data_IF_613826779700
#
_entry.id   IF_613826779700
#
_cell.length_a   1.000
_cell.length_b   1.000
_cell.length_c   1.000
_cell.angle_alpha   90.00
_cell.angle_beta   90.00
_cell.angle_gamma   90.00
#
_symmetry.space_group_name_H-M   'P 1'
#
loop_
_entity.id
_entity.type
_entity.pdbx_description
1 polymer ?
#
# COMPACT_ATOMS: atom_id res chain seq x y z
N UNK A 1 39.60 28.80 19.59
CA UNK A 1 39.17 28.55 18.03
C UNK A 1 39.40 26.85 18.16
N UNK A 2 38.00 26.42 18.11
CA UNK A 2 37.09 26.35 18.07
C UNK A 2 36.17 25.12 17.18
N UNK A 3 35.91 24.29 17.92
CA UNK A 3 35.28 23.05 18.09
C UNK A 3 33.96 23.14 17.47
N UNK A 4 33.77 23.14 16.02
CA UNK A 4 32.79 23.08 15.47
C UNK A 4 31.69 21.56 15.55
N UNK A 5 31.15 20.73 16.45
CA UNK A 5 30.95 19.45 16.31
C UNK A 5 29.12 19.54 15.50
N UNK A 6 29.99 18.72 14.51
CA UNK A 6 28.42 18.50 13.52
C UNK A 6 27.37 17.95 14.60
N UNK A 7 26.20 18.69 14.37
CA UNK A 7 24.68 17.96 15.49
C UNK A 7 24.16 17.43 13.90
N UNK A 8 24.20 16.26 14.30
CA UNK A 8 23.77 14.95 13.52
C UNK A 8 22.26 15.84 14.36
N UNK A 9 21.40 16.05 12.96
CA UNK A 9 19.88 16.03 13.02
C UNK A 9 19.46 15.00 13.04
N UNK A 10 18.81 13.98 14.05
CA UNK A 10 18.28 12.91 14.41
C UNK A 10 16.88 13.38 13.87
N UNK A 11 16.35 12.80 12.55
CA UNK A 11 14.90 13.25 12.01
C UNK A 11 14.28 12.00 12.47
N UNK A 12 13.96 12.60 13.78
CA UNK A 12 12.77 11.80 13.96
C UNK A 12 12.02 11.24 13.16
N UNK A 13 11.47 10.26 12.52
CA UNK A 13 11.01 9.23 11.74
C UNK A 13 9.37 9.18 12.45
N UNK A 14 8.32 10.05 12.31
CA UNK A 14 7.50 10.16 13.35
C UNK A 14 6.56 8.76 12.70
N UNK A 15 6.41 7.58 13.56
CA UNK A 15 5.74 6.47 13.87
C UNK A 15 4.31 6.53 13.88
N UNK A 16 4.06 7.69 14.08
CA UNK A 16 2.38 8.50 14.25
C UNK A 16 1.84 9.70 13.54
N UNK A 17 1.11 9.74 13.60
CA UNK A 17 0.24 11.21 12.43
C UNK A 17 -0.90 11.08 12.62
N UNK A 18 -1.33 12.39 13.22
CA UNK A 18 -2.59 12.96 13.33
C UNK A 18 -2.74 13.74 12.28
N UNK A 19 -4.00 13.17 11.47
CA UNK A 19 -4.29 14.47 10.23
C UNK A 19 -5.27 15.56 11.14
N UNK A 20 -4.70 17.06 10.65
CA UNK A 20 -4.95 17.80 11.59
C UNK A 20 -6.36 18.41 11.45
N UNK A 21 -7.16 18.98 12.00
CA UNK A 21 -8.41 19.44 12.51
C UNK A 21 -8.68 20.98 11.97
N UNK A 22 -9.21 21.10 10.99
CA UNK A 22 -9.65 22.53 10.33
C UNK A 22 -11.10 23.42 11.27
N UNK A 23 -10.99 23.84 12.51
CA UNK A 23 -11.63 24.83 12.90
C UNK A 23 -12.11 24.33 13.62
N UNK A 24 -12.63 25.47 14.55
CA UNK A 24 -13.19 24.93 16.03
C UNK A 24 -14.49 25.21 16.25
N UNK A 25 -15.33 23.24 16.54
CA UNK A 25 -16.36 23.20 16.45
C UNK A 25 -16.90 22.34 17.86
N UNK A 26 -17.23 23.14 18.71
CA UNK A 26 -17.92 21.97 19.90
C UNK A 26 -18.89 20.78 19.11
N UNK A 27 -17.80 19.95 19.13
CA UNK A 27 -18.45 18.64 18.21
C UNK A 27 -18.45 17.47 19.75
N UNK A 28 -19.40 16.56 19.67
CA UNK A 28 -19.38 15.44 21.02
C UNK A 28 -17.94 14.52 20.24
N UNK A 29 -17.08 14.37 21.57
CA UNK A 29 -15.96 13.62 21.01
C UNK A 29 -16.21 12.36 20.52
N UNK A 30 -16.56 11.69 19.32
CA UNK A 30 -16.39 10.42 18.62
C UNK A 30 -14.86 10.10 18.65
N UNK A 31 -15.05 8.76 18.87
CA UNK A 31 -13.32 7.74 18.94
C UNK A 31 -12.67 7.73 17.90
N UNK A 32 -11.12 8.46 18.37
CA UNK A 32 -10.60 8.59 16.55
C UNK A 32 -10.42 7.50 16.33
N UNK A 33 -10.33 7.73 14.86
CA UNK A 33 -10.34 6.42 13.90
C UNK A 33 -8.96 6.26 13.96
N UNK A 34 -8.53 4.90 13.85
CA UNK A 34 -6.99 4.77 13.92
C UNK A 34 -6.93 3.66 12.89
N UNK A 35 -5.91 4.08 11.94
CA UNK A 35 -4.83 2.71 10.85
C UNK A 35 -3.64 2.63 11.28
N UNK A 36 -3.59 1.45 10.53
CA UNK A 36 -2.18 1.37 10.05
C UNK A 36 -1.56 1.12 8.74
N UNK A 37 -0.31 1.14 8.75
CA UNK A 37 0.57 0.56 7.29
C UNK A 37 1.40 0.15 7.51
N UNK A 38 1.34 -1.48 7.22
CA UNK A 38 2.59 -2.33 7.68
C UNK A 38 3.10 -1.49 6.22
N UNK A 39 4.77 -1.69 6.91
CA UNK A 39 5.93 -1.22 6.11
C UNK A 39 6.96 -2.38 5.54
N UNK A 40 7.10 -3.09 4.46
CA UNK A 40 7.92 -3.80 4.48
C UNK A 40 9.16 -3.91 3.83
N UNK A 41 9.40 -2.24 3.44
CA UNK A 41 10.66 -1.64 3.04
C UNK A 41 11.74 -1.70 4.36
N UNK A 42 12.93 -2.13 4.39
CA UNK A 42 13.87 -2.31 4.89
C UNK A 42 14.50 -0.87 5.50
N UNK A 43 14.59 -0.08 3.86
CA UNK A 43 14.88 1.01 3.74
C UNK A 43 14.24 1.95 2.71
N UNK A 44 14.02 3.08 3.03
CA UNK A 44 13.90 4.17 2.22
C UNK A 44 14.87 5.05 1.45
N UNK A 45 14.62 4.85 0.02
CA UNK A 45 15.49 6.48 -0.98
C UNK A 45 15.42 7.39 -0.30
N UNK A 46 16.50 7.92 0.09
CA UNK A 46 16.70 9.40 0.18
C UNK A 46 15.99 10.10 -0.49
N UNK A 47 15.86 10.15 -1.71
CA UNK A 47 15.20 10.86 -2.87
C UNK A 47 13.86 10.95 -2.32
N UNK A 48 12.98 9.80 -2.01
CA UNK A 48 11.72 9.45 -1.24
C UNK A 48 11.29 10.31 0.09
N UNK A 49 12.33 10.60 0.83
CA UNK A 49 12.37 10.94 2.02
C UNK A 49 12.49 12.04 1.63
N UNK A 50 13.29 13.01 1.36
CA UNK A 50 13.19 14.68 0.76
C UNK A 50 12.77 14.85 0.16
N UNK A 51 11.71 14.54 -0.83
CA UNK A 51 11.03 15.02 -1.77
C UNK A 51 9.48 14.67 -1.64
N UNK A 52 9.44 13.53 -0.91
CA UNK A 52 7.78 12.97 -0.48
C UNK A 52 7.45 12.89 0.63
N UNK A 53 8.34 13.14 1.50
CA UNK A 53 8.43 13.04 3.24
C UNK A 53 8.38 11.34 4.28
N UNK A 54 8.86 10.04 2.55
CA UNK A 54 9.20 8.87 2.93
C UNK A 54 7.54 8.27 2.80
N UNK A 55 7.64 6.79 2.34
CA UNK A 55 6.27 6.25 2.00
C UNK A 55 5.35 6.44 3.47
N UNK A 56 5.63 6.28 4.40
CA UNK A 56 4.17 6.54 5.38
C UNK A 56 3.57 7.43 5.46
N UNK A 57 4.47 8.73 5.09
CA UNK A 57 3.52 10.10 4.64
C UNK A 57 2.90 9.83 3.13
N UNK A 58 3.64 9.65 2.78
CA UNK A 58 2.74 9.18 1.18
C UNK A 58 1.53 8.55 1.32
N UNK A 59 1.49 7.17 1.55
CA UNK A 59 0.51 6.22 2.40
C UNK A 59 -0.99 7.38 3.13
N UNK A 60 -0.29 7.99 4.31
CA UNK A 60 -1.30 8.83 4.74
C UNK A 60 -1.62 10.02 3.91
N UNK A 61 -0.70 10.73 3.15
CA UNK A 61 -1.36 11.79 1.72
C UNK A 61 -2.60 10.73 1.54
N UNK A 62 -2.03 9.81 0.99
CA UNK A 62 -3.21 8.78 -0.68
C UNK A 62 -4.15 8.58 0.21
N UNK A 63 -4.36 8.04 1.54
CA UNK A 63 -5.27 7.51 2.46
C UNK A 63 -5.72 8.14 3.67
N UNK A 64 -5.51 8.46 4.28
CA UNK A 64 -5.75 9.73 5.43
C UNK A 64 -6.69 10.26 4.97
N UNK A 65 -7.81 10.74 6.28
CA UNK A 65 -8.97 12.11 6.50
C UNK A 65 -8.97 12.84 7.77
N UNK A 66 -9.37 13.86 7.84
CA UNK A 66 -9.28 14.55 8.75
C UNK A 66 -9.68 14.67 10.26
N UNK A 67 -8.96 14.26 11.52
CA UNK A 67 -8.65 13.84 12.69
C UNK A 67 -8.99 12.31 12.81
N UNK A 68 -7.95 11.61 11.92
CA UNK A 68 -7.49 10.02 12.03
C UNK A 68 -5.95 10.30 12.57
N UNK A 69 -6.07 8.70 13.12
CA UNK A 69 -4.33 8.45 13.72
C UNK A 69 -3.68 7.50 12.95
N UNK A 70 -2.61 7.42 12.20
CA UNK A 70 -2.28 6.53 11.40
C UNK A 70 -1.00 6.20 12.20
N UNK A 71 -0.86 4.75 12.06
CA UNK A 71 0.63 4.27 12.58
C UNK A 71 1.46 3.44 11.52
N UNK A 72 2.60 3.41 11.75
CA UNK A 72 3.56 2.66 10.78
C UNK A 72 3.87 1.64 11.59
N UNK A 73 3.84 0.22 11.38
CA UNK A 73 4.46 -0.94 11.89
C UNK A 73 6.06 -1.65 11.04
N UNK A 74 6.82 -1.55 10.80
CA UNK A 74 8.19 -1.92 10.15
C UNK A 74 8.17 -3.17 10.42
N UNK A 75 7.20 -3.93 9.34
CA UNK A 75 6.87 -5.33 9.30
C UNK A 75 8.48 -6.26 9.20
N UNK A 76 9.25 -5.20 8.35
CA UNK A 76 10.43 -5.65 7.76
C UNK A 76 11.80 -5.81 8.91
N UNK A 77 11.29 -5.12 9.72
CA UNK A 77 11.67 -5.13 11.46
C UNK A 77 11.11 -5.97 12.39
N UNK A 78 10.40 -6.76 12.10
CA UNK A 78 9.47 -8.18 12.70
C UNK A 78 8.55 -6.95 13.71
N UNK A 79 8.34 -5.76 13.21
CA UNK A 79 7.65 -4.61 14.02
C UNK A 79 6.39 -5.51 14.01
N UNK A 80 5.19 -5.87 13.88
CA UNK A 80 4.02 -6.21 13.78
C UNK A 80 2.38 -6.35 14.36
N UNK A 81 1.66 -5.90 13.68
CA UNK A 81 0.45 -5.80 15.02
C UNK A 81 0.54 -6.64 15.74
N UNK A 82 0.11 -6.58 17.57
CA UNK A 82 -0.28 -7.01 18.28
C UNK A 82 -1.73 -7.64 18.00
N UNK A 83 -2.33 -8.44 18.72
CA UNK A 83 -3.49 -8.30 19.39
C UNK A 83 -4.34 -7.88 19.56
N UNK A 84 -3.99 -6.75 20.84
CA UNK A 84 -4.30 -5.57 21.50
C UNK A 84 -4.52 -4.68 20.08
N UNK A 85 -3.46 -4.42 19.25
CA UNK A 85 -3.46 -3.28 18.14
C UNK A 85 -4.73 -4.01 17.32
N UNK A 86 -4.67 -5.39 16.70
CA UNK A 86 -5.87 -5.55 15.95
C UNK A 86 -6.91 -5.43 16.44
N UNK A 87 -7.01 -5.27 17.96
CA UNK A 87 -8.63 -4.82 18.41
C UNK A 87 -8.62 -3.38 18.40
N UNK A 88 -7.74 -2.82 18.51
CA UNK A 88 -7.63 -1.28 18.52
C UNK A 88 -7.96 -0.14 17.62
N UNK A 89 -7.53 -0.67 16.34
CA UNK A 89 -7.38 -0.01 15.14
C UNK A 89 -8.76 -0.53 14.09
N UNK A 90 -9.08 0.34 13.64
CA UNK A 90 -10.03 0.31 12.69
C UNK A 90 -9.85 -0.37 10.91
N UNK A 91 -8.64 -0.56 10.89
CA UNK A 91 -7.92 -1.40 9.71
C UNK A 91 -6.71 -1.44 9.35
N UNK A 92 -6.01 -1.75 8.62
CA UNK A 92 -4.45 -1.78 7.76
C UNK A 92 -4.56 -2.09 6.70
N UNK A 93 -3.33 -1.28 6.33
CA UNK A 93 -2.83 -1.37 4.68
C UNK A 93 -1.93 -1.83 5.11
N UNK A 94 -1.32 -2.83 3.93
CA UNK A 94 0.01 -3.90 4.03
C UNK A 94 0.63 -3.81 2.64
N UNK A 95 1.64 -3.63 2.31
CA UNK A 95 2.75 -3.82 1.33
C UNK A 95 2.85 -5.61 1.56
N UNK A 96 2.14 -6.21 0.24
CA UNK A 96 2.05 -7.52 0.56
C UNK A 96 2.83 -8.18 1.16
N UNK A 97 3.70 -8.59 1.26
CA UNK A 97 4.61 -9.45 2.14
C UNK A 97 4.77 -9.19 3.33
N UNK A 98 4.28 -8.43 4.12
CA UNK A 98 4.22 -8.40 5.42
C UNK A 98 3.15 -9.36 6.53
N UNK A 99 2.42 -9.91 5.54
CA UNK A 99 1.22 -11.00 6.63
C UNK A 99 1.96 -12.07 6.59
N UNK A 100 1.71 -13.18 7.21
CA UNK A 100 2.69 -14.12 7.66
C UNK A 100 1.95 -15.64 6.48
N UNK A 101 1.80 -15.13 5.17
CA UNK A 101 1.95 -16.21 4.05
C UNK A 101 3.01 -16.27 3.48
N UNK A 102 3.41 -17.26 2.46
CA UNK A 102 4.89 -17.78 2.27
C UNK A 102 5.27 -15.98 1.09
N UNK A 103 6.36 -15.72 1.37
CA UNK A 103 6.69 -14.93 0.44
C UNK A 103 8.52 -15.10 -0.23
N UNK A 104 8.72 -15.15 -1.70
CA UNK A 104 9.44 -15.50 -2.20
C UNK A 104 10.18 -14.33 -3.66
N UNK A 105 11.37 -14.92 -3.63
CA UNK A 105 11.52 -13.83 -5.16
C UNK A 105 10.64 -14.60 -6.42
N UNK A 106 10.07 -13.55 -7.25
CA UNK A 106 9.19 -13.98 -8.53
C UNK A 106 9.76 -14.39 -9.55
N UNK A 107 9.35 -15.53 -10.22
CA UNK A 107 10.05 -16.81 -10.69
C UNK A 107 10.48 -16.16 -11.94
N UNK A 108 9.84 -14.69 -12.33
CA UNK A 108 9.85 -14.35 -13.64
C UNK A 108 10.83 -12.99 -13.54
N UNK A 109 11.32 -12.40 -12.01
CA UNK A 109 11.99 -12.17 -12.13
C UNK A 109 11.62 -10.47 -11.36
N UNK A 110 12.55 -8.96 -12.04
CA UNK A 110 11.16 -7.97 -11.20
C UNK A 110 10.33 -7.49 -11.94
N UNK A 111 9.32 -7.29 -11.25
CA UNK A 111 8.26 -6.32 -12.12
C UNK A 111 8.57 -4.87 -11.61
N UNK A 112 8.39 -3.82 -12.59
CA UNK A 112 8.65 -3.08 -12.82
C UNK A 112 7.79 -2.25 -13.52
N UNK A 113 7.25 -1.05 -13.51
CA UNK A 113 6.37 -0.13 -14.56
C UNK A 113 4.79 -0.21 -13.96
N UNK A 114 3.97 0.16 -15.52
CA UNK A 114 2.51 0.29 -14.58
C UNK A 114 1.97 -0.86 -15.09
N UNK A 115 1.51 -1.85 -14.41
CA UNK A 115 0.51 -3.04 -14.49
C UNK A 115 -0.87 -2.91 -14.28
N UNK A 116 -1.91 -3.43 -15.25
CA UNK A 116 -3.74 -3.58 -14.50
C UNK A 116 -3.71 -5.09 -13.89
N UNK A 117 -4.03 -4.22 -12.74
CA UNK A 117 -4.36 -6.19 -12.03
C UNK A 117 -5.59 -6.43 -12.80
N UNK A 118 -5.99 -7.65 -12.73
CA UNK A 118 -7.19 -7.92 -12.92
C UNK A 118 -7.77 -8.66 -11.37
N UNK A 119 -9.15 -7.93 -10.94
CA UNK A 119 -9.90 -7.98 -9.96
C UNK A 119 -10.64 -9.63 -10.39
N UNK A 120 -11.13 -9.93 -8.85
CA UNK A 120 -12.00 -11.16 -8.57
C UNK A 120 -13.37 -10.98 -8.78
N UNK A 121 -14.06 -12.19 -9.22
CA UNK A 121 -15.78 -11.29 -9.64
C UNK A 121 -16.13 -10.79 -8.40
N UNK A 122 -15.89 -11.19 -7.30
CA UNK A 122 -16.41 -10.53 -6.00
C UNK A 122 -15.56 -8.70 -5.89
N UNK A 123 -14.41 -8.71 -6.37
CA UNK A 123 -14.18 -7.22 -6.04
C UNK A 123 -14.20 -6.40 -7.17
N UNK A 124 -14.71 -7.11 -8.42
CA UNK A 124 -15.56 -5.88 -9.63
C UNK A 124 -16.67 -5.73 -9.01
N UNK A 125 -17.57 -6.60 -8.20
CA UNK A 125 -18.97 -6.42 -7.98
C UNK A 125 -18.59 -4.84 -6.86
N UNK A 126 -17.60 -5.14 -6.26
CA UNK A 126 -17.19 -3.93 -4.87
C UNK A 126 -17.07 -2.54 -6.17
N UNK A 127 -16.13 -2.66 -7.37
CA UNK A 127 -15.13 -1.68 -7.71
C UNK A 127 -16.87 -1.00 -8.50
N UNK A 128 -17.87 -1.71 -9.17
CA UNK A 128 -18.66 -1.16 -9.94
C UNK A 128 -19.53 -0.15 -8.56
N UNK A 129 -20.01 -1.06 -7.59
CA UNK A 129 -20.72 -0.52 -6.69
C UNK A 129 -20.13 1.05 -6.23
N UNK A 130 -18.80 1.05 -6.20
CA UNK A 130 -17.68 2.26 -6.31
C UNK A 130 -17.88 3.18 -7.13
N UNK A 131 -18.07 3.02 -8.44
CA UNK A 131 -17.93 3.40 -9.78
C UNK A 131 -16.87 3.39 -9.81
N UNK A 132 -15.75 2.83 -9.80
CA UNK A 132 -14.51 2.81 -10.31
C UNK A 132 -14.41 1.38 -11.31
N UNK A 133 -13.78 1.71 -12.37
CA UNK A 133 -13.27 0.86 -13.75
C UNK A 133 -13.41 -0.48 -13.39
N UNK A 134 -13.22 -1.26 -14.02
CA UNK A 134 -12.88 -2.78 -13.66
C UNK A 134 -11.48 -3.32 -14.26
N UNK A 135 -10.49 -1.96 -14.84
CA UNK A 135 -9.10 -2.00 -14.62
C UNK A 135 -8.79 -1.05 -13.93
N UNK A 136 -7.43 -1.34 -13.07
CA UNK A 136 -6.79 -0.83 -11.58
C UNK A 136 -5.46 -0.89 -12.30
N UNK A 137 -4.98 0.16 -13.16
CA UNK A 137 -3.44 0.36 -13.44
C UNK A 137 -2.90 0.97 -11.68
N UNK A 138 -1.80 0.20 -11.57
CA UNK A 138 -0.84 0.25 -10.72
C UNK A 138 0.52 0.68 -11.20
N UNK A 139 1.51 1.15 -10.35
CA UNK A 139 2.86 1.32 -10.11
C UNK A 139 3.35 -0.13 -9.17
N UNK A 140 4.30 -0.81 -10.02
CA UNK A 140 4.86 -1.85 -10.09
C UNK A 140 6.25 -1.57 -9.73
N UNK A 141 6.89 -1.89 -8.41
CA UNK A 141 8.45 -1.89 -8.38
C UNK A 141 9.02 -3.15 -7.16
N UNK A 142 8.99 -4.51 -7.80
CA UNK A 142 8.98 -5.32 -6.79
C UNK A 142 9.97 -6.71 -7.50
N UNK A 143 10.87 -7.36 -6.57
CA UNK A 143 11.23 -8.70 -7.07
C UNK A 143 10.35 -9.84 -6.14
N UNK A 144 10.00 -9.30 -4.83
CA UNK A 144 9.31 -10.66 -4.45
C UNK A 144 8.07 -9.94 -4.28
N UNK A 145 7.30 -11.43 -4.50
CA UNK A 145 6.07 -11.40 -4.47
C UNK A 145 5.28 -12.38 -2.54
N UNK A 146 3.85 -12.17 -2.96
CA UNK A 146 3.42 -13.62 -2.06
C UNK A 146 3.06 -14.54 -3.10
N UNK A 147 3.68 -16.00 -2.53
CA UNK A 147 3.53 -17.23 -2.93
C UNK A 147 1.58 -17.54 -2.62
N UNK A 148 1.80 -18.06 -1.30
CA UNK A 148 0.88 -18.35 -0.67
C UNK A 148 0.06 -17.17 0.25
N UNK A 149 -1.49 -17.13 0.54
CA UNK A 149 -1.77 -16.53 1.78
C UNK A 149 -1.70 -17.44 2.90
N UNK A 150 -1.77 -16.33 3.90
CA UNK A 150 -2.29 -17.13 5.14
C UNK A 150 -3.62 -17.61 5.53
N UNK A 151 -3.97 -18.31 5.76
CA UNK A 151 -5.52 -19.58 6.10
C UNK A 151 -6.46 -18.13 6.42
N UNK A 152 -7.60 -17.98 5.63
CA UNK A 152 -8.67 -17.23 5.62
C UNK A 152 -8.26 -15.86 5.13
N UNK A 153 -7.01 -15.69 4.93
CA UNK A 153 -6.96 -14.41 3.66
C UNK A 153 -7.40 -14.83 1.82
N UNK A 154 -7.72 -13.85 1.16
CA UNK A 154 -8.66 -14.14 -0.16
C UNK A 154 -7.85 -13.14 -1.07
N UNK A 155 -7.85 -13.80 -2.17
CA UNK A 155 -7.28 -12.96 -3.33
C UNK A 155 -8.55 -11.97 -3.75
N UNK A 156 -8.06 -11.28 -3.76
CA UNK A 156 -8.92 -10.24 -4.69
C UNK A 156 -8.41 -9.57 -6.05
N UNK A 157 -7.06 -9.60 -6.42
CA UNK A 157 -6.81 -9.33 -7.68
C UNK A 157 -5.29 -10.30 -8.31
N UNK A 158 -5.08 -10.30 -9.56
CA UNK A 158 -3.82 -10.70 -9.73
C UNK A 158 -3.71 -10.25 -11.33
N UNK A 159 -2.26 -10.12 -11.72
CA UNK A 159 -1.68 -10.07 -12.76
C UNK A 159 -0.93 -10.92 -13.98
N UNK A 160 -0.99 -10.95 -15.11
CA UNK A 160 -0.36 -11.85 -16.21
C UNK A 160 1.32 -12.24 -15.25
N UNK A 161 1.73 -11.62 -14.45
CA UNK A 161 3.11 -12.22 -13.61
C UNK A 161 2.68 -12.36 -12.39
N UNK A 162 2.19 -11.53 -11.44
CA UNK A 162 2.07 -12.00 -9.96
C UNK A 162 0.31 -12.67 -9.84
N UNK A 163 0.58 -14.17 -9.26
CA UNK A 163 -0.54 -14.67 -8.94
C UNK A 163 -1.11 -13.66 -7.80
N UNK A 164 -0.69 -13.29 -6.80
CA UNK A 164 -1.38 -12.47 -5.92
C UNK A 164 -1.12 -10.86 -5.71
N UNK A 165 -2.09 -9.89 -6.45
CA UNK A 165 -1.52 -8.55 -6.64
C UNK A 165 -2.48 -7.58 -5.10
N UNK A 166 -3.43 -8.45 -4.94
CA UNK A 166 -3.81 -8.02 -3.59
C UNK A 166 -4.92 -9.52 -3.34
N UNK A 167 -4.97 -8.66 -1.62
CA UNK A 167 -5.72 -9.78 -0.81
C UNK A 167 -6.52 -8.68 -0.13
N UNK A 168 -7.30 -9.71 0.58
CA UNK A 168 -8.29 -8.85 2.03
C UNK A 168 -7.48 -10.31 2.82
N UNK A 169 -7.79 -9.93 4.29
CA UNK A 169 -7.50 -11.18 5.57
C UNK A 169 -8.97 -10.11 6.78
N UNK A 170 -10.04 -10.86 6.23
CA UNK A 170 -11.43 -10.16 6.86
C UNK A 170 -11.95 -8.86 6.57
N UNK A 171 -12.53 -8.22 7.14
CA UNK A 171 -12.91 -6.88 5.98
C UNK A 171 -12.26 -5.63 6.93
N UNK A 172 -10.93 -6.03 7.84
CA UNK A 172 -10.41 -4.47 8.03
C UNK A 172 -8.73 -4.82 7.80
N UNK A 173 -8.19 -5.94 7.07
CA UNK A 173 -6.77 -5.81 6.23
C UNK A 173 -6.77 -6.13 5.05
N UNK A 174 -6.15 -4.74 4.07
CA UNK A 174 -5.91 -5.28 2.55
C UNK A 174 -4.59 -4.95 2.75
N UNK A 175 -4.15 -6.40 1.64
CA UNK A 175 -2.25 -6.31 1.30
C UNK A 175 -2.74 -5.58 -0.42
N UNK A 176 -1.83 -5.34 -0.81
CA UNK A 176 -1.09 -4.57 -2.43
C UNK A 176 0.07 -4.69 -2.46
N UNK A 177 0.23 -5.26 -3.61
CA UNK A 177 1.30 -5.89 -4.36
C UNK A 177 2.41 -4.69 -4.92
N UNK A 178 1.69 -4.05 -5.34
CA UNK A 178 2.10 -2.45 -6.23
C UNK A 178 1.46 -1.08 -4.91
N UNK A 179 1.93 -0.43 -5.45
CA UNK A 179 2.07 1.01 -5.24
C UNK A 179 1.19 2.03 -5.41
N UNK A 180 -0.23 2.28 -5.59
CA UNK A 180 -0.86 3.20 -5.56
C UNK A 180 -0.58 4.30 -4.94
N UNK A 181 0.34 4.88 -3.78
CA UNK A 181 1.43 5.82 -3.47
C UNK A 181 2.45 6.43 -4.28
N UNK A 182 2.97 5.69 -5.28
CA UNK A 182 3.86 6.27 -5.97
C UNK A 182 3.30 7.33 -6.97
N UNK A 183 4.10 8.08 -7.60
CA UNK A 183 4.29 8.83 -8.41
C UNK A 183 5.31 8.20 -9.35
N UNK A 184 4.95 8.82 -10.92
CA UNK A 184 6.06 8.55 -11.96
C UNK A 184 7.61 8.92 -11.40
N UNK A 185 7.70 9.95 -11.03
CA UNK A 185 9.10 10.56 -10.62
C UNK A 185 9.76 9.51 -9.47
N UNK A 186 8.97 9.04 -8.66
CA UNK A 186 9.62 7.90 -8.18
C UNK A 186 10.02 6.65 -8.68
N UNK A 187 9.00 6.73 -9.64
CA UNK A 187 9.19 5.01 -10.02
C UNK A 187 10.69 5.08 -11.12
N UNK A 188 10.69 6.21 -11.55
CA UNK A 188 11.55 6.49 -12.52
C UNK A 188 13.64 6.71 -11.89
N UNK A 189 12.81 7.43 -10.27
CA UNK A 189 14.11 7.30 -9.94
C UNK A 189 14.59 5.87 -9.04
N UNK A 190 13.79 5.34 -9.00
CA UNK A 190 13.71 3.85 -8.68
C UNK A 190 14.53 3.13 -9.64
N UNK A 191 13.80 2.86 -10.77
CA UNK A 191 14.61 2.71 -11.94
C UNK A 191 15.94 2.52 -12.03
N UNK A 192 16.61 3.92 -11.84
CA UNK A 192 17.68 4.25 -12.51
C UNK A 192 18.90 3.93 -11.06
N UNK A 193 18.03 4.20 -9.89
CA UNK A 193 18.61 3.41 -8.92
C UNK A 193 18.91 1.71 -8.76
N UNK A 194 17.64 1.18 -9.16
CA UNK A 194 18.28 -0.26 -9.46
C UNK A 194 19.11 -0.99 -10.89
N UNK A 195 19.65 0.01 -11.76
CA UNK A 195 20.04 0.11 -12.83
C UNK A 195 21.57 0.70 -11.91
N UNK A 196 21.94 1.37 -11.66
CA UNK A 196 23.18 1.69 -11.06
C UNK A 196 23.89 0.59 -10.12
N UNK A 197 23.22 0.29 -9.41
CA UNK A 197 23.46 -0.64 -8.74
C UNK A 197 23.37 -2.49 -9.55
N UNK A 198 23.11 -2.09 -10.92
CA UNK A 198 23.65 -3.81 -11.35
C UNK A 198 22.11 -4.53 -10.90
N UNK A 199 21.19 -4.23 -10.52
CA UNK A 199 20.00 -5.28 -10.19
C UNK A 199 19.45 -5.36 -11.33
N UNK A 200 19.05 -4.89 -12.25
CA UNK A 200 18.14 -4.80 -13.19
C UNK A 200 19.15 -4.47 -14.59
N UNK A 201 18.89 -5.19 -15.85
CA UNK A 201 19.60 -4.85 -17.10
C UNK A 201 18.86 -3.61 -17.30
N UNK A 202 19.65 -2.54 -18.77
CA UNK A 202 19.21 -1.63 -19.46
C UNK A 202 17.69 -1.75 -20.15
N UNK A 203 17.57 -2.53 -20.65
CA UNK A 203 16.29 -3.22 -21.75
C UNK A 203 15.08 -3.58 -20.49
N UNK A 204 15.35 -3.33 -18.95
CA UNK A 204 14.32 -3.67 -18.38
C UNK A 204 14.04 -2.66 -17.75
N UNK A 205 14.90 -1.53 -17.53
CA UNK A 205 14.67 -0.27 -17.50
C UNK A 205 14.11 0.68 -18.53
N UNK A 206 14.65 0.34 -19.80
CA UNK A 206 13.53 1.01 -21.16
C UNK A 206 12.10 0.64 -20.93
N UNK A 207 11.59 -0.71 -20.97
CA UNK A 207 10.36 -1.16 -20.79
C UNK A 207 9.53 -0.76 -19.78
N UNK A 208 10.31 -0.89 -18.31
CA UNK A 208 9.48 -0.28 -17.24
C UNK A 208 9.47 1.61 -17.85
N UNK A 209 10.38 2.28 -18.29
CA UNK A 209 10.39 3.31 -18.42
C UNK A 209 9.26 3.48 -20.24
N UNK A 210 9.15 2.46 -20.66
CA UNK A 210 8.22 2.65 -21.99
C UNK A 210 6.59 2.63 -21.64
N UNK A 211 6.53 1.48 -20.65
CA UNK A 211 4.91 1.43 -19.55
C UNK A 211 4.61 2.43 -18.73
N UNK A 212 5.21 3.27 -18.54
CA UNK A 212 4.80 4.57 -17.64
C UNK A 212 4.10 5.87 -18.96
N UNK A 213 4.81 5.46 -19.90
CA UNK A 213 4.63 6.61 -21.43
C UNK A 213 3.26 5.93 -22.08
N UNK A 214 3.21 4.47 -22.08
CA UNK A 214 2.39 3.75 -22.90
C UNK A 214 0.59 3.83 -21.68
N UNK A 215 0.83 4.06 -20.37
CA UNK A 215 -0.54 3.65 -19.55
C UNK A 215 -0.35 5.12 -18.32
N UNK A 216 -1.13 5.78 -17.67
CA UNK A 216 -1.26 6.40 -16.44
C UNK A 216 -1.94 5.09 -15.23
N UNK A 217 -0.78 5.18 -14.06
CA UNK A 217 -1.36 4.55 -12.72
C UNK A 217 -3.07 5.51 -12.47
N UNK A 218 -4.12 4.35 -11.98
CA UNK A 218 -5.32 5.37 -11.54
C UNK A 218 -5.24 5.49 -10.09
N UNK A 219 -4.52 6.40 -9.76
CA UNK A 219 -4.22 6.83 -8.16
C UNK A 219 -5.70 6.95 -7.90
N UNK A 220 -6.32 7.83 -8.11
CA UNK A 220 -7.98 8.20 -7.81
C UNK A 220 -8.42 6.65 -7.21
N UNK A 221 -8.87 5.83 -8.59
CA UNK A 221 -9.51 4.77 -8.24
C UNK A 221 -8.93 3.93 -7.17
N UNK A 222 -7.74 3.82 -6.68
CA UNK A 222 -6.76 3.35 -6.20
C UNK A 222 -7.15 3.89 -4.45
N UNK A 223 -7.34 5.59 -4.23
CA UNK A 223 -7.51 6.03 -3.41
C UNK A 223 -9.15 5.48 -2.91
N UNK A 224 -10.17 5.54 -3.80
CA UNK A 224 -11.34 5.29 -3.83
C UNK A 224 -11.41 4.15 -3.07
N UNK A 225 -10.77 2.91 -3.94
CA UNK A 225 -10.80 0.94 -3.67
C UNK A 225 -10.69 1.28 -1.69
N UNK A 226 -8.95 1.86 -1.24
CA UNK A 226 -8.86 1.73 -0.08
C UNK A 226 -9.35 2.12 0.34
N UNK A 227 -9.84 3.51 0.53
CA UNK A 227 -10.39 4.41 1.03
C UNK A 227 -11.96 3.38 1.89
N UNK A 228 -12.47 3.14 0.73
CA UNK A 228 -13.89 2.38 0.88
C UNK A 228 -13.58 1.00 1.26
N UNK A 229 -12.93 0.49 1.00
CA UNK A 229 -12.68 -0.72 2.18
C UNK A 229 -12.01 -0.10 3.53
N UNK A 230 -11.44 0.34 4.06
CA UNK A 230 -10.93 0.15 5.19
C UNK A 230 -11.52 1.62 6.41
N UNK A 231 -12.08 2.38 5.15
CA UNK A 231 -13.68 2.99 6.45
C UNK A 231 -15.20 2.86 5.89
N UNK A 232 -14.90 2.26 5.34
CA UNK A 232 -16.13 1.33 4.38
C UNK A 232 -16.88 0.53 5.81
N UNK A 233 -18.17 0.74 5.90
CA UNK A 233 -19.57 1.09 4.63
C UNK A 233 -19.50 0.58 3.99
N UNK A 234 -18.87 -0.76 3.89
CA UNK A 234 -19.40 -1.58 2.77
C UNK A 234 -20.69 -1.92 3.43
N UNK A 235 -21.66 -1.69 2.02
CA UNK A 235 -23.02 -2.30 2.52
C UNK A 235 -22.63 -3.74 2.57
N UNK A 236 -23.14 -4.26 3.88
CA UNK A 236 -23.06 -5.67 4.41
C UNK A 236 -23.40 -6.68 3.35
N UNK A 237 -22.58 -7.28 2.52
CA UNK A 237 -22.94 -8.36 1.64
C UNK A 237 -23.69 -9.51 2.61
N UNK A 238 -24.87 -9.43 2.32
CA UNK A 238 -25.66 -10.17 3.02
C UNK A 238 -25.36 -11.47 2.99
N UNK A 239 -25.64 -12.53 3.94
CA UNK A 239 -24.98 -13.83 3.26
C UNK A 239 -25.81 -14.24 2.00
N UNK A 240 -25.54 -14.48 0.90
CA UNK A 240 -26.18 -15.54 0.28
C UNK A 240 -27.10 -16.42 0.98
N UNK A 241 -28.65 -16.51 0.56
CA UNK A 241 -29.49 -17.50 1.41
C UNK A 241 -28.48 -18.80 1.06
N UNK A 242 -28.50 -19.75 2.36
CA UNK A 242 -28.32 -21.28 1.73
C UNK A 242 -29.98 -21.58 1.51
N UNK A 243 -29.80 -21.89 0.12
CA UNK A 243 -30.91 -22.60 -0.57
C UNK A 243 -30.59 -24.21 0.00
N UNK A 244 -31.30 -24.14 0.99
CA UNK A 244 -31.79 -25.53 1.55
C UNK A 244 -32.78 -26.10 0.77
N UNK A 245 -32.17 -27.14 -0.59
CA UNK A 245 -32.79 -28.50 -0.39
C UNK A 245 -32.06 -28.81 -1.95
#
# INVERSE_FOLDING_TARGET
MGGGGVVVVEEEEEEEVEVARGGAGKEKRKRKKKYGVLMCAEEEPEYVREAHGGYFKMFVRLLGDEGETWHLFRAARGELPTAADAAAFDGFVILSRALGGKTGRAVNGWDIGVTCIHPSNSTLKLLSSLHIPSHLPVIECHRDEVWELPPNAEVMARSEKTGIEMFRYGDHVMGIQGHPEYTKDILLHLIDRLLQRNLIQMSHAEDAKASLEAREPDREAWQRLCKSFLKGKLPQLKPLPIEDE
#
